data_IF_168103153447
#
_entry.id   IF_168103153447
#
_cell.length_a   1.000
_cell.length_b   1.000
_cell.length_c   1.000
_cell.angle_alpha   90.00
_cell.angle_beta   90.00
_cell.angle_gamma   90.00
#
_symmetry.space_group_name_H-M   'P 1'
#
loop_
_entity.id
_entity.type
_entity.pdbx_description
1 polymer ?
#
# COMPACT_ATOMS: atom_id res chain seq x y z
N UNK A 1 23.81 -7.25 7.84
CA UNK A 1 22.70 -6.24 7.76
C UNK A 1 22.40 -7.36 5.89
N UNK A 2 23.15 -7.07 5.05
CA UNK A 2 22.85 -7.61 3.51
C UNK A 2 22.71 -9.06 3.28
N UNK A 3 22.89 -10.30 4.47
CA UNK A 3 22.58 -11.65 4.73
C UNK A 3 21.13 -12.14 4.82
N UNK A 4 21.08 -10.99 6.22
CA UNK A 4 19.66 -10.62 6.43
C UNK A 4 18.52 -10.62 5.45
N UNK A 5 18.43 -9.33 4.35
CA UNK A 5 18.10 -9.21 3.83
C UNK A 5 17.93 -10.62 2.60
N UNK A 6 19.20 -10.93 2.15
CA UNK A 6 19.00 -11.87 1.25
C UNK A 6 18.06 -13.19 2.03
N UNK A 7 18.10 -13.21 2.87
CA UNK A 7 17.34 -14.37 3.71
C UNK A 7 16.10 -14.25 3.69
N UNK A 8 15.70 -13.19 4.15
CA UNK A 8 14.15 -12.45 4.01
C UNK A 8 13.33 -12.23 2.55
N UNK A 9 14.10 -12.41 1.51
CA UNK A 9 13.88 -11.91 0.31
C UNK A 9 14.03 -13.12 -0.29
N UNK A 10 14.74 -14.46 0.13
CA UNK A 10 15.04 -15.91 -0.55
C UNK A 10 13.48 -17.09 0.07
N UNK A 11 13.35 -16.34 1.76
CA UNK A 11 11.68 -16.78 2.41
C UNK A 11 10.56 -16.79 1.38
N UNK A 12 10.53 -15.25 1.16
CA UNK A 12 9.51 -14.99 0.34
C UNK A 12 9.53 -15.45 -0.67
N UNK A 13 10.30 -15.65 -1.64
CA UNK A 13 10.70 -16.13 -3.03
C UNK A 13 10.12 -17.26 -3.10
N UNK A 14 10.51 -18.22 -1.81
CA UNK A 14 10.05 -20.16 -2.03
C UNK A 14 8.13 -20.05 -1.87
N UNK A 15 7.73 -18.77 -0.93
CA UNK A 15 6.08 -18.83 -0.69
C UNK A 15 5.16 -19.33 -1.61
N UNK A 16 4.64 -19.73 -1.75
CA UNK A 16 3.80 -20.07 -2.85
C UNK A 16 2.76 -18.65 -3.09
N UNK A 17 2.32 -18.61 -1.57
CA UNK A 17 1.41 -16.96 -1.64
C UNK A 17 1.85 -15.89 -2.44
N UNK A 18 3.60 -15.69 -2.39
CA UNK A 18 4.08 -14.46 -3.16
C UNK A 18 3.77 -14.70 -4.48
N UNK A 19 3.58 -15.82 -5.16
CA UNK A 19 3.09 -15.69 -6.69
C UNK A 19 1.70 -15.81 -7.27
N UNK A 20 0.65 -16.89 -5.94
CA UNK A 20 -0.49 -17.38 -6.81
C UNK A 20 -1.42 -15.41 -6.60
N UNK A 21 -0.76 -14.73 -5.68
CA UNK A 21 -1.81 -13.41 -5.23
C UNK A 21 -1.47 -12.71 -6.41
N UNK A 22 -0.28 -12.43 -6.88
CA UNK A 22 -0.11 -11.49 -7.83
C UNK A 22 -0.90 -12.03 -9.43
N UNK A 23 -0.56 -13.02 -9.79
CA UNK A 23 -1.22 -14.08 -10.13
C UNK A 23 -3.10 -13.84 -10.72
N UNK A 24 -3.70 -13.52 -9.17
CA UNK A 24 -5.22 -12.99 -9.28
C UNK A 24 -5.23 -11.40 -9.44
N UNK A 25 -4.42 -11.32 -9.13
CA UNK A 25 -4.27 -9.88 -9.19
C UNK A 25 -4.76 -9.07 -10.77
N UNK A 26 -3.66 -9.56 -11.05
CA UNK A 26 -3.46 -9.36 -12.79
C UNK A 26 -4.64 -9.91 -13.20
N UNK A 27 -5.28 -11.01 -13.49
CA UNK A 27 -6.61 -11.93 -14.06
C UNK A 27 -7.98 -10.43 -13.25
N UNK A 28 -7.74 -9.99 -12.06
CA UNK A 28 -8.81 -9.24 -11.75
C UNK A 28 -8.31 -7.48 -12.69
N UNK A 29 -7.09 -7.17 -12.84
CA UNK A 29 -7.25 -5.67 -13.64
C UNK A 29 -7.70 -6.27 -15.25
N UNK A 30 -7.06 -7.93 -15.94
CA UNK A 30 -7.76 -7.75 -16.73
C UNK A 30 -9.06 -8.27 -17.30
N UNK A 31 -10.04 -8.69 -16.20
CA UNK A 31 -11.63 -8.57 -15.98
C UNK A 31 -11.87 -7.22 -15.84
N UNK A 32 -11.39 -6.15 -15.25
CA UNK A 32 -11.99 -4.88 -15.51
C UNK A 32 -11.16 -3.96 -16.58
N UNK A 33 -10.53 -4.22 -17.69
CA UNK A 33 -10.33 -3.95 -18.63
C UNK A 33 -11.54 -4.05 -19.56
N UNK A 34 -11.97 -5.48 -19.20
CA UNK A 34 -12.74 -6.31 -20.41
C UNK A 34 -14.10 -5.52 -20.22
N UNK A 35 -14.56 -5.56 -18.91
CA UNK A 35 -15.67 -4.58 -18.33
C UNK A 35 -15.95 -3.05 -19.22
N UNK A 36 -14.40 -2.72 -18.52
CA UNK A 36 -14.63 -0.95 -19.07
C UNK A 36 -14.79 -0.82 -20.21
N UNK A 37 -14.20 -1.88 -21.62
CA UNK A 37 -14.72 -1.98 -23.01
C UNK A 37 -15.91 -1.72 -23.65
N UNK A 38 -16.48 -3.09 -22.53
CA UNK A 38 -18.03 -3.29 -23.33
C UNK A 38 -19.53 -2.57 -21.97
N UNK A 39 -18.78 -1.45 -20.96
CA UNK A 39 -20.04 -1.26 -19.95
C UNK A 39 -19.34 0.44 -20.36
N UNK A 40 -18.88 1.04 -21.11
CA UNK A 40 -18.58 2.50 -20.76
C UNK A 40 -19.34 3.39 -19.61
N UNK A 41 -20.65 3.11 -19.55
CA UNK A 41 -21.44 3.39 -18.55
C UNK A 41 -21.42 3.15 -16.93
N UNK A 42 -20.92 2.02 -16.81
CA UNK A 42 -20.14 1.58 -15.26
C UNK A 42 -18.43 1.77 -15.23
N UNK A 43 -17.62 2.05 -16.34
CA UNK A 43 -16.71 2.22 -16.00
C UNK A 43 -15.92 3.00 -17.40
N UNK A 44 -16.10 4.45 -17.08
CA UNK A 44 -15.25 5.06 -18.30
C UNK A 44 -13.99 4.32 -18.37
N UNK A 45 -13.29 4.26 -19.90
CA UNK A 45 -12.27 3.72 -20.30
C UNK A 45 -10.87 4.65 -19.73
N UNK A 46 -10.99 6.13 -19.62
CA UNK A 46 -9.75 6.86 -19.07
C UNK A 46 -9.65 6.94 -17.67
N UNK A 47 -10.89 6.99 -16.63
CA UNK A 47 -11.02 6.65 -15.42
C UNK A 47 -9.93 5.10 -14.86
N UNK A 48 -10.71 3.80 -15.85
CA UNK A 48 -9.69 2.67 -15.56
C UNK A 48 -8.42 2.68 -15.80
N UNK A 49 -7.90 3.60 -16.64
CA UNK A 49 -6.76 3.62 -17.60
C UNK A 49 -6.05 4.47 -16.01
N UNK A 50 -6.10 5.35 -15.84
CA UNK A 50 -6.00 6.10 -14.93
C UNK A 50 -5.57 5.98 -13.42
N UNK A 51 -6.36 4.68 -13.46
CA UNK A 51 -6.20 3.81 -12.23
C UNK A 51 -5.32 2.41 -12.11
N UNK A 52 -4.58 2.58 -13.35
CA UNK A 52 -4.06 0.96 -13.67
C UNK A 52 -4.92 0.24 -13.02
N UNK A 53 -6.33 -0.23 -13.46
CA UNK A 53 -7.64 -0.96 -13.49
C UNK A 53 -7.14 -1.42 -12.36
N UNK A 54 -7.47 -1.17 -11.42
CA UNK A 54 -7.76 -0.76 -9.87
C UNK A 54 -6.68 -1.68 -9.63
N UNK A 55 -5.03 -1.91 -10.49
CA UNK A 55 -4.51 -2.51 -9.53
C UNK A 55 -3.39 -2.56 -8.04
N UNK A 56 -3.15 -0.39 -8.52
CA UNK A 56 -2.97 -0.48 -7.09
C UNK A 56 -3.95 -0.88 -5.47
N UNK A 57 -5.14 -0.56 -5.67
CA UNK A 57 -5.89 -0.57 -4.70
C UNK A 57 -5.89 -2.87 -4.31
N UNK A 58 -5.76 -3.36 -5.61
CA UNK A 58 -5.38 -4.83 -5.11
C UNK A 58 -4.16 -5.43 -5.11
N UNK A 59 -3.48 -4.60 -4.98
CA UNK A 59 -2.12 -4.98 -4.38
C UNK A 59 -1.59 -4.45 -3.16
N UNK A 60 -2.55 -3.89 -2.32
CA UNK A 60 -2.58 -3.52 -1.02
C UNK A 60 -2.94 -4.61 0.00
N UNK A 61 -3.75 -5.83 -0.31
CA UNK A 61 -4.15 -6.45 0.26
C UNK A 61 -2.79 -7.56 0.38
N UNK A 62 -1.93 -7.70 -0.97
CA UNK A 62 -1.09 -8.71 -0.90
C UNK A 62 -0.07 -8.19 -0.02
N UNK A 63 0.07 -6.98 0.44
CA UNK A 63 1.18 -6.40 1.13
C UNK A 63 1.13 -5.97 2.49
N UNK A 64 -0.43 -5.73 2.96
CA UNK A 64 -0.51 -5.97 4.40
C UNK A 64 -0.66 -7.28 4.60
N UNK A 65 -0.75 -8.27 3.84
CA UNK A 65 -0.61 -9.96 4.29
C UNK A 65 0.83 -10.02 4.21
N UNK A 66 1.88 -9.78 3.52
CA UNK A 66 3.22 -9.77 3.95
C UNK A 66 3.71 -9.33 4.87
N UNK A 67 3.27 -7.59 4.73
CA UNK A 67 3.77 -6.85 6.39
C UNK A 67 3.14 -7.60 7.62
N UNK A 68 2.15 -8.04 7.61
CA UNK A 68 1.42 -8.65 8.95
C UNK A 68 2.30 -10.14 9.06
N UNK A 69 2.53 -11.00 8.12
CA UNK A 69 3.25 -12.42 8.38
C UNK A 69 4.85 -12.25 8.55
N UNK A 70 5.42 -11.01 8.20
CA UNK A 70 6.86 -11.41 7.90
C UNK A 70 7.98 -10.83 9.33
N UNK A 71 6.99 -10.22 10.74
CA UNK A 71 7.02 -10.68 12.10
C UNK A 71 6.07 -11.69 12.68
N UNK A 72 5.26 -11.65 12.72
CA UNK A 72 3.78 -12.41 13.36
C UNK A 72 4.53 -13.77 13.22
N UNK A 73 4.74 -14.48 12.29
CA UNK A 73 5.32 -16.44 11.95
C UNK A 73 6.95 -16.47 12.60
N UNK A 74 7.88 -15.32 12.55
CA UNK A 74 8.92 -15.44 13.62
C UNK A 74 8.70 -15.84 15.11
N UNK A 75 7.64 -15.17 15.49
CA UNK A 75 7.34 -15.39 16.65
C UNK A 75 5.95 -16.90 16.78
N UNK A 76 5.54 -17.23 16.16
CA UNK A 76 4.72 -18.13 16.20
C UNK A 76 5.56 -19.39 15.65
N UNK A 77 6.29 -19.43 15.05
CA UNK A 77 6.99 -20.62 15.04
C UNK A 77 8.56 -20.96 15.93
N UNK A 78 8.45 -19.30 16.72
CA UNK A 78 9.75 -19.46 17.30
C UNK A 78 11.42 -19.32 16.87
N UNK A 79 11.19 -18.99 15.84
CA UNK A 79 12.18 -19.00 15.17
C UNK A 79 12.61 -18.03 15.50
N UNK A 80 12.69 -16.94 15.64
CA UNK A 80 13.45 -15.88 16.52
C UNK A 80 14.20 -15.64 17.35
N UNK A 81 14.08 -16.73 18.26
CA UNK A 81 15.45 -16.78 19.28
C UNK A 81 16.58 -17.70 18.64
N UNK A 82 16.19 -18.51 17.65
CA UNK A 82 17.28 -19.09 16.71
C UNK A 82 18.16 -17.91 15.42
N UNK A 83 17.52 -16.53 15.05
CA UNK A 83 18.32 -15.57 14.75
C UNK A 83 19.22 -14.77 15.65
N UNK A 84 18.46 -14.84 16.72
CA UNK A 84 19.03 -14.13 18.03
C UNK A 84 20.24 -14.38 18.27
N UNK A 85 20.45 -15.47 17.96
CA UNK A 85 21.53 -16.75 19.07
C UNK A 85 22.94 -16.47 17.63
N UNK A 86 22.48 -16.03 16.54
CA UNK A 86 23.56 -15.92 15.50
C UNK A 86 24.07 -14.63 15.54
N UNK A 87 24.28 -13.70 16.59
CA UNK A 87 24.95 -12.56 17.05
C UNK A 87 24.24 -11.15 16.13
N UNK A 88 23.33 -11.02 15.95
CA UNK A 88 22.10 -10.26 15.17
C UNK A 88 21.94 -9.10 16.15
N UNK A 89 21.57 -8.28 16.09
CA UNK A 89 21.07 -7.18 17.47
C UNK A 89 19.21 -7.10 16.53
N UNK A 90 18.98 -6.74 17.94
CA UNK A 90 17.41 -6.91 17.70
C UNK A 90 16.80 -5.28 16.50
N UNK A 91 17.74 -4.64 16.14
CA UNK A 91 17.13 -3.51 15.63
C UNK A 91 17.74 -4.14 13.56
N UNK A 92 18.67 -4.93 13.59
CA UNK A 92 18.98 -5.78 12.20
C UNK A 92 17.93 -6.31 11.68
N UNK A 93 17.44 -7.01 12.70
CA UNK A 93 16.30 -8.11 12.42
C UNK A 93 15.25 -7.29 11.88
N UNK A 94 14.78 -6.32 12.72
CA UNK A 94 13.23 -5.68 11.92
C UNK A 94 13.88 -4.30 11.06
N UNK A 95 15.02 -4.02 11.45
CA UNK A 95 15.44 -3.14 9.55
C UNK A 95 15.69 -3.84 8.87
N UNK A 96 16.09 -5.33 8.64
CA UNK A 96 16.27 -6.18 6.96
C UNK A 96 14.26 -6.52 7.06
N UNK A 97 13.76 -6.96 7.84
CA UNK A 97 12.38 -6.82 7.30
C UNK A 97 11.62 -5.61 6.57
N UNK A 98 11.88 -4.39 7.40
CA UNK A 98 11.41 -3.18 6.93
C UNK A 98 12.07 -3.57 5.19
N UNK A 99 13.44 -3.31 5.19
CA UNK A 99 14.26 -3.29 3.78
C UNK A 99 13.71 -4.09 2.90
N UNK A 100 12.99 -5.38 3.08
CA UNK A 100 12.70 -6.19 2.76
C UNK A 100 11.27 -6.14 1.82
N UNK A 101 10.10 -5.66 2.82
CA UNK A 101 9.56 -5.27 2.57
C UNK A 101 9.00 -3.95 1.32
N UNK A 102 9.97 -2.70 1.89
CA UNK A 102 10.55 -1.75 0.79
C UNK A 102 10.79 -2.60 -0.77
N UNK A 103 11.72 -3.07 -0.79
CA UNK A 103 12.00 -3.82 -2.21
C UNK A 103 10.64 -4.41 -2.59
N UNK A 104 10.05 -5.33 -1.91
CA UNK A 104 8.32 -6.12 -2.77
C UNK A 104 7.73 -4.73 -2.55
N UNK A 105 7.79 -4.07 -2.30
CA UNK A 105 6.25 -3.21 -2.20
C UNK A 105 7.19 -2.30 -3.77
N UNK A 106 8.37 -2.23 -4.23
CA UNK A 106 8.80 -1.36 -5.50
C UNK A 106 8.57 -2.43 -6.43
N UNK A 107 8.54 -3.57 -6.41
CA UNK A 107 8.65 -4.60 -7.33
C UNK A 107 7.59 -4.61 -7.91
N UNK A 108 6.40 -4.48 -7.03
CA UNK A 108 5.08 -5.41 -7.24
C UNK A 108 4.18 -4.00 -8.23
N UNK A 109 4.59 -2.36 -7.29
CA UNK A 109 4.09 -1.35 -7.52
C UNK A 109 4.73 -1.14 -9.45
N UNK A 110 6.00 -1.37 -9.97
CA UNK A 110 6.91 -1.73 -11.15
C UNK A 110 5.46 -2.78 -12.06
N UNK A 111 5.46 -4.09 -11.51
CA UNK A 111 4.59 -5.07 -12.33
C UNK A 111 3.26 -4.03 -12.10
N UNK A 112 2.70 -3.48 -11.64
CA UNK A 112 1.39 -2.93 -11.98
C UNK A 112 1.61 -2.33 -13.02
N UNK A 113 2.07 -0.79 -13.07
CA UNK A 113 2.62 0.14 -14.21
C UNK A 113 2.51 -0.93 -15.14
N UNK A 114 3.56 -1.87 -15.20
CA UNK A 114 4.06 -2.54 -16.80
C UNK A 114 2.92 -3.20 -17.15
N UNK A 115 1.75 -3.91 -16.64
CA UNK A 115 0.75 -4.67 -16.73
C UNK A 115 -0.47 -3.73 -17.43
N UNK A 116 -0.59 -2.51 -16.39
CA UNK A 116 -1.45 -1.66 -16.67
C UNK A 116 -1.19 -1.16 -18.33
N UNK A 117 -0.02 -0.86 -18.61
CA UNK A 117 0.60 -0.52 -20.17
C UNK A 117 0.27 -1.42 -20.93
N UNK A 118 0.61 -2.63 -20.83
CA UNK A 118 0.16 -3.76 -21.58
C UNK A 118 -1.31 -3.67 -22.00
N UNK A 119 -1.97 -3.87 -20.96
CA UNK A 119 -3.40 -3.83 -20.82
C UNK A 119 -4.39 -2.86 -21.92
N UNK A 120 -3.47 -1.88 -21.67
CA UNK A 120 -3.82 -0.50 -22.19
C UNK A 120 -3.48 -0.45 -24.04
N UNK A 121 -1.93 -0.96 -24.33
CA UNK A 121 -1.81 -1.71 -25.12
C UNK A 121 -2.88 -2.62 -26.06
N UNK A 122 -3.34 -3.59 -25.61
CA UNK A 122 -4.30 -4.83 -26.37
C UNK A 122 -5.52 -4.32 -26.22
N UNK A 123 -5.98 -3.59 -25.54
CA UNK A 123 -7.40 -3.32 -25.42
C UNK A 123 -8.27 -1.95 -25.77
N UNK A 124 -7.04 -0.91 -25.65
CA UNK A 124 -7.59 0.55 -25.76
C UNK A 124 -6.40 1.15 -26.73
N UNK A 125 -6.33 1.01 -27.62
CA UNK A 125 -5.15 1.23 -29.06
C UNK A 125 -5.50 2.78 -29.72
N UNK A 126 -6.93 2.55 -29.42
CA UNK A 126 -7.26 4.26 -29.92
C UNK A 126 -7.54 5.27 -28.79
N UNK A 127 -6.53 4.79 -27.36
CA UNK A 127 -6.84 6.11 -26.87
C UNK A 127 -5.41 6.49 -26.71
N UNK A 128 -5.22 7.95 -27.25
CA UNK A 128 -3.62 7.84 -27.15
C UNK A 128 -3.26 8.31 -25.06
N UNK A 129 -2.39 7.41 -25.15
CA UNK A 129 -2.05 7.58 -23.37
C UNK A 129 -1.02 9.20 -23.13
N UNK A 130 -0.52 10.00 -24.45
CA UNK A 130 0.10 11.20 -23.75
C UNK A 130 -0.30 11.84 -24.37
N UNK A 131 -1.63 12.29 -25.13
CA UNK A 131 -2.58 13.30 -25.58
C UNK A 131 -2.96 14.21 -24.36
N UNK A 132 -2.84 15.65 -24.57
CA UNK A 132 -3.09 16.16 -23.16
C UNK A 132 -3.99 17.58 -24.21
N UNK A 133 -5.11 16.91 -23.36
CA UNK A 133 -6.55 18.03 -23.42
C UNK A 133 -6.33 19.27 -22.66
N UNK A 134 -5.96 20.40 -23.06
CA UNK A 134 -5.89 21.72 -22.69
C UNK A 134 -5.09 21.90 -21.47
N UNK A 135 -5.42 21.82 -20.28
CA UNK A 135 -4.60 22.35 -18.78
C UNK A 135 -4.68 20.88 -17.70
N UNK A 136 -5.27 19.49 -18.84
CA UNK A 136 -5.44 18.42 -17.95
C UNK A 136 -4.07 17.51 -18.18
N UNK A 137 -3.57 17.30 -17.06
CA UNK A 137 -2.55 15.86 -16.76
C UNK A 137 -2.55 14.64 -18.44
N UNK A 138 -1.61 14.58 -18.83
CA UNK A 138 -1.64 13.16 -19.93
C UNK A 138 -2.24 12.18 -18.71
N UNK A 139 -2.47 11.24 -19.99
CA UNK A 139 -3.31 10.22 -19.13
C UNK A 139 -2.49 9.18 -18.22
N UNK A 140 -0.85 9.16 -18.82
CA UNK A 140 -0.03 8.55 -18.32
C UNK A 140 0.42 9.03 -16.98
N UNK A 141 0.81 10.17 -16.95
CA UNK A 141 0.56 11.20 -15.69
C UNK A 141 -0.31 10.99 -15.05
N UNK A 142 -1.12 11.25 -14.96
CA UNK A 142 -2.58 10.72 -13.98
C UNK A 142 -2.20 9.43 -13.59
N UNK A 143 -1.88 8.74 -14.38
CA UNK A 143 -1.85 7.08 -13.78
C UNK A 143 -0.67 6.95 -13.05
N UNK A 144 0.41 7.61 -12.95
CA UNK A 144 1.84 7.66 -12.28
C UNK A 144 1.71 8.44 -11.24
N UNK A 145 1.03 9.43 -10.76
CA UNK A 145 0.80 10.64 -9.67
C UNK A 145 -0.53 9.93 -8.65
N UNK A 146 -1.37 9.03 -9.70
CA UNK A 146 -2.27 8.06 -8.73
C UNK A 146 -1.76 6.82 -7.97
N UNK A 147 -0.83 6.20 -9.18
CA UNK A 147 0.03 5.31 -8.53
C UNK A 147 1.60 5.55 -7.29
N UNK A 148 1.75 7.14 -7.75
CA UNK A 148 2.94 7.60 -6.36
C UNK A 148 1.29 7.93 -5.24
N UNK A 149 0.86 8.42 -5.15
CA UNK A 149 -0.40 8.55 -3.90
C UNK A 149 -0.45 7.56 -3.17
N UNK A 150 -1.42 6.71 -4.01
CA UNK A 150 -1.47 5.07 -3.95
C UNK A 150 -0.44 4.57 -3.15
N UNK A 151 0.76 4.68 -3.87
CA UNK A 151 1.93 4.04 -2.95
C UNK A 151 2.45 4.55 -1.64
N UNK A 152 2.61 5.90 -1.55
CA UNK A 152 2.41 6.34 -0.41
C UNK A 152 1.28 6.15 0.87
N UNK A 153 0.13 6.12 0.15
CA UNK A 153 -1.08 5.78 1.12
C UNK A 153 -0.79 4.71 1.84
N UNK A 154 -0.81 3.01 0.78
CA UNK A 154 0.10 2.52 0.68
C UNK A 154 1.15 1.63 2.31
N UNK A 155 2.18 2.50 2.16
CA UNK A 155 2.93 2.46 3.83
C UNK A 155 2.50 3.08 4.51
N UNK A 156 1.71 4.21 4.48
CA UNK A 156 1.10 4.23 5.44
C UNK A 156 0.49 3.39 6.53
N UNK A 157 -0.41 2.79 5.44
CA UNK A 157 -1.16 1.36 5.76
C UNK A 157 -0.17 0.39 6.77
N UNK A 158 0.77 -0.22 6.06
CA UNK A 158 1.87 -0.97 5.95
C UNK A 158 2.64 -0.53 7.14
N UNK A 159 2.53 0.55 7.72
CA UNK A 159 3.60 0.87 9.15
C UNK A 159 3.06 0.38 10.22
N UNK A 160 1.35 0.97 9.99
CA UNK A 160 0.78 0.72 11.16
C UNK A 160 0.86 -1.01 11.76
N UNK A 161 0.49 -1.58 10.02
CA UNK A 161 0.39 -3.12 10.25
C UNK A 161 1.77 -3.71 10.89
N UNK A 162 2.65 -3.49 10.48
CA UNK A 162 3.91 -4.21 11.23
C UNK A 162 3.80 -3.74 12.32
N UNK A 163 3.60 -2.15 13.05
CA UNK A 163 3.42 -1.82 14.51
C UNK A 163 2.29 -3.13 15.15
N UNK A 164 1.29 -3.41 14.58
CA UNK A 164 0.34 -4.61 14.57
C UNK A 164 1.05 -5.99 15.09
N UNK A 165 1.66 -6.15 13.84
CA UNK A 165 2.27 -7.27 13.49
C UNK A 165 3.17 -7.73 14.89
N UNK A 166 4.24 -6.62 15.17
CA UNK A 166 5.06 -6.43 16.52
C UNK A 166 3.87 -6.73 17.57
N UNK A 167 2.43 -6.49 17.88
CA UNK A 167 2.07 -6.45 19.25
C UNK A 167 1.32 -8.18 18.98
N UNK A 168 1.40 -8.70 17.91
CA UNK A 168 0.64 -9.97 18.03
C UNK A 168 1.55 -10.94 18.25
N UNK A 169 1.19 -12.23 18.44
CA UNK A 169 1.68 -13.79 18.48
C UNK A 169 1.59 -14.58 17.34
N UNK A 170 0.01 -14.22 16.91
CA UNK A 170 -0.22 -15.20 16.02
C UNK A 170 -0.54 -14.74 14.13
N UNK A 171 -0.22 -15.34 13.06
CA UNK A 171 0.14 -14.59 12.03
C UNK A 171 -1.41 -14.26 11.64
N UNK A 172 -2.58 -15.44 11.62
CA UNK A 172 -3.55 -15.11 11.30
C UNK A 172 -4.43 -13.98 12.13
N UNK A 173 -4.22 -13.68 13.08
CA UNK A 173 -4.92 -12.50 13.63
C UNK A 173 -3.75 -11.33 13.59
N UNK A 174 -2.69 -11.14 13.59
CA UNK A 174 -1.91 -9.77 12.54
C UNK A 174 -2.76 -9.88 10.83
N UNK A 175 -2.97 -10.46 10.54
CA UNK A 175 -3.74 -10.40 8.70
C UNK A 175 -4.92 -9.92 9.56
N UNK A 176 -5.60 -10.31 9.96
CA UNK A 176 -7.17 -10.05 10.09
C UNK A 176 -7.22 -8.69 10.76
N UNK A 177 -6.17 -7.89 11.53
CA UNK A 177 -6.38 -6.83 12.12
C UNK A 177 -6.40 -5.96 10.98
N UNK A 178 -4.94 -6.22 10.66
CA UNK A 178 -4.53 -5.54 9.46
C UNK A 178 -5.27 -4.60 8.17
N UNK A 179 -6.15 -5.99 7.89
CA UNK A 179 -7.02 -5.93 6.81
C UNK A 179 -7.91 -5.34 7.42
N UNK A 180 -9.04 -5.29 8.43
CA UNK A 180 -9.93 -4.69 9.11
C UNK A 180 -9.74 -3.16 9.85
N UNK A 181 -8.19 -2.72 10.22
CA UNK A 181 -7.70 -1.12 10.21
C UNK A 181 -8.08 -0.80 8.63
N UNK A 182 -7.72 -1.47 7.85
CA UNK A 182 -7.81 -0.85 6.06
C UNK A 182 -9.04 -0.22 6.16
N UNK A 183 -10.12 -1.43 6.32
CA UNK A 183 -11.55 -0.95 5.72
C UNK A 183 -12.46 -0.08 7.27
N UNK A 184 -11.70 0.03 8.34
CA UNK A 184 -12.40 0.48 9.28
C UNK A 184 -11.50 2.45 8.94
N UNK A 185 -10.64 2.27 7.90
CA UNK A 185 -9.88 3.70 7.74
C UNK A 185 -10.91 4.35 6.80
N UNK A 186 -11.53 3.29 5.70
CA UNK A 186 -12.69 4.19 5.01
C UNK A 186 -13.75 4.56 5.57
N UNK A 187 -14.35 4.03 6.46
CA UNK A 187 -15.52 4.56 7.68
C UNK A 187 -15.47 5.27 8.28
N UNK A 188 -13.98 5.48 8.86
CA UNK A 188 -13.76 6.49 9.68
C UNK A 188 -13.55 8.42 8.76
N UNK A 189 -13.21 7.96 7.46
CA UNK A 189 -13.35 9.18 6.78
C UNK A 189 -14.19 9.55 6.66
N UNK A 190 -15.26 8.90 6.75
CA UNK A 190 -16.68 9.51 6.16
C UNK A 190 -17.01 10.67 7.83
N UNK A 191 -16.83 9.63 8.40
CA UNK A 191 -17.13 10.02 10.05
C UNK A 191 -16.20 11.66 10.39
N UNK A 192 -15.03 11.28 9.60
CA UNK A 192 -13.94 12.85 9.88
C UNK A 192 -14.51 14.27 9.40
N UNK A 193 -14.93 14.04 8.08
CA UNK A 193 -15.80 15.39 7.22
C UNK A 193 -16.35 16.35 8.83
N UNK A 194 -17.05 15.34 9.84
CA UNK A 194 -18.12 16.34 10.84
C UNK A 194 -17.32 16.79 11.28
N UNK A 195 -16.68 15.74 12.10
CA UNK A 195 -15.07 16.12 12.93
C UNK A 195 -14.09 17.47 12.70
N UNK A 196 -13.93 17.71 11.61
CA UNK A 196 -12.82 18.32 10.84
C UNK A 196 -13.54 19.84 11.03
N UNK A 197 -14.72 19.89 10.67
CA UNK A 197 -15.53 20.94 10.94
C UNK A 197 -15.65 21.39 12.26
N UNK A 198 -15.76 20.86 13.47
CA UNK A 198 -15.64 21.18 14.88
C UNK A 198 -14.28 21.08 15.20
N UNK A 199 -13.31 21.24 14.82
CA UNK A 199 -11.73 21.15 15.50
C UNK A 199 -10.66 20.88 14.48
N UNK A 200 -10.83 22.32 13.75
CA UNK A 200 -9.67 22.23 12.60
C UNK A 200 -8.18 21.71 12.76
N UNK A 201 -7.75 21.90 13.82
CA UNK A 201 -6.54 20.90 13.62
C UNK A 201 -6.01 19.54 13.45
N UNK A 202 -7.38 18.62 13.88
CA UNK A 202 -7.96 17.48 12.91
C UNK A 202 -7.11 16.98 11.57
N UNK A 203 -7.34 17.52 10.80
CA UNK A 203 -7.42 17.78 9.40
C UNK A 203 -6.10 16.88 9.36
N UNK A 204 -4.65 17.29 10.00
CA UNK A 204 -3.64 16.43 10.20
C UNK A 204 -3.55 15.11 10.39
N UNK A 205 -4.54 14.46 10.95
CA UNK A 205 -5.00 12.53 11.81
C UNK A 205 -4.46 12.13 10.19
N UNK A 206 -3.70 10.82 10.67
CA UNK A 206 -2.90 9.73 9.72
C UNK A 206 -4.13 8.93 8.83
N UNK A 207 -5.84 8.88 9.16
CA UNK A 207 -6.59 8.65 8.30
C UNK A 207 -6.72 9.79 7.62
N UNK A 208 -7.11 10.90 7.82
CA UNK A 208 -6.94 11.71 6.81
C UNK A 208 -6.34 11.86 5.45
N UNK A 209 -4.69 11.30 6.59
CA UNK A 209 -4.03 11.24 5.29
C UNK A 209 -3.96 10.20 4.70
N UNK A 210 -5.04 8.97 4.44
CA UNK A 210 -4.93 8.49 4.17
C UNK A 210 -5.75 8.57 2.36
N UNK A 211 -6.49 9.82 2.74
CA UNK A 211 -7.55 10.03 1.88
C UNK A 211 -6.55 10.70 0.32
N UNK A 212 -5.14 11.07 0.48
CA UNK A 212 -4.20 10.79 -0.44
C UNK A 212 -4.96 9.87 -1.64
N UNK A 213 -4.88 8.76 -1.70
CA UNK A 213 -5.61 7.35 -3.06
C UNK A 213 -6.41 7.90 -3.48
N UNK A 214 -7.34 8.73 -3.09
CA UNK A 214 -8.54 8.83 -3.04
C UNK A 214 -8.60 10.90 -4.07
N UNK A 215 -8.26 11.58 -3.56
CA UNK A 215 -7.88 12.96 -3.85
C UNK A 215 -7.57 13.18 -4.90
N UNK A 216 -6.26 12.08 -5.56
CA UNK A 216 -6.21 12.27 -6.57
C UNK A 216 -6.82 12.18 -8.36
N UNK A 217 -7.48 11.24 -7.52
CA UNK A 217 -8.57 10.62 -8.86
C UNK A 217 -9.92 11.70 -8.78
N UNK A 218 -10.16 11.99 -7.13
CA UNK A 218 -11.34 13.21 -7.73
C UNK A 218 -10.85 14.51 -6.33
N UNK A 219 -10.52 15.83 -7.66
CA UNK A 219 -9.95 16.69 -6.85
C UNK A 219 -11.46 17.48 -5.81
N UNK A 220 -12.91 16.89 -6.02
CA UNK A 220 -13.34 17.61 -5.10
C UNK A 220 -13.50 16.93 -3.45
N UNK A 221 -12.57 15.88 -3.15
CA UNK A 221 -12.40 15.50 -1.83
C UNK A 221 -11.43 16.86 -1.38
N UNK A 222 -10.89 17.49 -1.85
CA UNK A 222 -10.41 18.75 -0.98
C UNK A 222 -10.96 19.56 -0.21
N UNK A 223 -12.09 19.71 -0.68
CA UNK A 223 -13.41 20.47 0.51
C UNK A 223 -13.74 19.58 1.77
N UNK A 224 -13.36 18.37 1.68
CA UNK A 224 -12.95 17.22 3.05
C UNK A 224 -12.08 17.49 3.63
N UNK A 225 -11.41 17.33 2.69
CA UNK A 225 -10.03 16.45 4.03
C UNK A 225 -9.47 18.17 4.49
N UNK A 226 -9.66 19.31 4.02
CA UNK A 226 -9.22 20.65 3.91
C UNK A 226 -7.82 21.34 4.03
N UNK A 227 -7.08 20.10 3.45
CA UNK A 227 -5.79 19.86 2.94
C UNK A 227 -5.41 19.85 1.32
N UNK A 228 -4.30 20.35 0.73
CA UNK A 228 -3.94 20.53 -0.32
C UNK A 228 -3.07 18.86 -0.79
N UNK A 229 -3.11 18.55 -1.67
CA UNK A 229 -2.29 17.09 -2.24
C UNK A 229 -0.68 17.09 -1.19
N UNK A 230 -0.27 18.11 -1.86
CA UNK A 230 1.18 18.37 -1.25
C UNK A 230 1.61 18.19 0.35
N UNK A 231 0.31 18.96 0.95
CA UNK A 231 0.31 18.75 2.65
C UNK A 231 -0.05 17.56 2.81
N UNK A 232 -0.76 16.72 2.18
CA UNK A 232 -0.95 15.41 2.31
C UNK A 232 0.48 14.34 2.22
N UNK A 233 1.21 14.73 0.83
CA UNK A 233 1.92 13.89 0.74
C UNK A 233 2.98 14.06 2.06
N UNK A 234 3.47 15.17 2.28
CA UNK A 234 4.07 15.28 3.24
C UNK A 234 3.97 14.84 4.68
N UNK A 235 2.71 14.94 5.17
CA UNK A 235 2.33 14.49 6.11
C UNK A 235 1.84 12.69 5.95
N UNK A 236 1.68 11.91 5.17
CA UNK A 236 1.59 10.58 4.33
C UNK A 236 3.27 10.10 5.33
N UNK A 237 4.72 11.17 4.61
CA UNK A 237 6.35 10.79 4.72
C UNK A 237 6.17 10.86 6.82
N UNK A 238 5.30 11.93 6.94
CA UNK A 238 6.34 12.35 8.54
C UNK A 238 5.69 11.33 9.14
N UNK A 239 4.61 10.61 9.39
CA UNK A 239 3.58 9.28 9.58
C UNK A 239 3.98 8.38 9.91
N UNK A 240 4.81 7.71 8.59
CA UNK A 240 5.19 6.80 8.12
C UNK A 240 6.95 6.80 9.31
N UNK A 241 7.43 7.08 8.90
CA UNK A 241 8.90 7.81 9.64
C UNK A 241 8.32 7.26 10.88
N UNK A 242 7.02 7.99 11.80
CA UNK A 242 6.92 7.83 13.00
C UNK A 242 6.37 6.39 13.22
N UNK A 243 5.58 6.10 12.45
CA UNK A 243 5.27 4.64 12.70
C UNK A 243 6.56 3.52 12.76
N UNK A 244 7.46 3.74 11.58
CA UNK A 244 8.19 2.46 11.71
C UNK A 244 9.49 3.33 12.29
N UNK A 245 9.46 4.03 12.84
CA UNK A 245 10.87 4.35 14.55
C UNK A 245 9.57 3.60 15.61
N UNK A 246 8.60 3.62 15.65
CA UNK A 246 7.47 3.01 16.79
C UNK A 246 7.88 1.17 16.27
N UNK A 247 7.83 0.67 15.62
CA UNK A 247 8.21 -0.41 15.12
C UNK A 247 9.43 -0.84 15.74
N UNK A 248 10.35 -0.31 15.50
CA UNK A 248 11.62 -0.69 15.81
C UNK A 248 11.66 -0.62 17.75
N UNK A 249 11.14 0.15 17.85
CA UNK A 249 11.03 0.46 19.40
C UNK A 249 10.51 -1.05 20.26
N UNK A 250 9.17 -0.65 19.58
CA UNK A 250 8.81 -1.88 20.26
C UNK A 250 8.71 -2.74 20.25
N UNK A 251 9.45 -3.81 18.94
CA UNK A 251 10.56 -4.65 18.77
C UNK A 251 11.65 -5.10 19.99
N UNK A 252 12.49 -4.14 20.05
CA UNK A 252 13.14 -3.97 20.67
C UNK A 252 13.10 -4.33 22.15
N UNK A 253 11.70 -3.84 22.35
CA UNK A 253 11.43 -3.79 23.89
C UNK A 253 10.96 -4.99 24.13
N UNK A 254 10.20 -6.22 23.21
CA UNK A 254 8.88 -7.36 22.99
C UNK A 254 10.05 -8.44 23.79
N UNK A 255 9.59 -9.06 25.11
CA UNK A 255 9.86 -10.00 25.50
C UNK A 255 9.66 -11.24 24.19
N UNK A 256 10.98 -11.99 24.46
CA UNK A 256 11.07 -13.18 22.92
C UNK A 256 11.11 -14.40 23.58
#
# INVERSE_FOLDING_TARGET
MSTLIKQECFKLFKKKSTFIIPIIIILLMFAQAIISKNYDDVFSPKMTISSAFSGFSWFIFLLIIQASTIISMEFYHGTIKNLLYRKYTRSSIIISKIVTLVIFSLIYFVITIAIAIILWAIFFNDINLLETKGDELSLLNKMLLTGLGTFVGTWLVLSITLLISCAMKSPGVSIAVGIVFYFATSILSGLLTIVIDKWEWLKWNPINMMNIMVQIIDKSLKKITKLELHELFIGNIVYIFIFLILVVLVFRKKNI
#
